data_IF_418875676251
#
_entry.id   IF_418875676251
#
_cell.length_a   1.000
_cell.length_b   1.000
_cell.length_c   1.000
_cell.angle_alpha   90.00
_cell.angle_beta   90.00
_cell.angle_gamma   90.00
#
_symmetry.space_group_name_H-M   'P 1'
#
loop_
_entity.id
_entity.type
_entity.pdbx_description
1 polymer ?
#
# COMPACT_ATOMS: atom_id res chain seq x y z
N UNK A 1 -17.91 19.71 -6.57
CA UNK A 1 -17.99 18.39 -5.67
C UNK A 1 -19.00 18.46 -4.41
N UNK A 2 -20.10 17.22 -4.66
CA UNK A 2 -20.91 17.75 -2.89
C UNK A 2 -20.05 17.70 -1.87
N UNK A 3 -20.73 18.50 -0.95
CA UNK A 3 -19.85 19.26 0.20
C UNK A 3 -19.43 17.94 1.29
N UNK A 4 -19.84 16.97 1.61
CA UNK A 4 -19.64 15.66 1.42
C UNK A 4 -18.45 14.52 0.58
N UNK A 5 -17.58 15.39 -0.36
CA UNK A 5 -17.01 14.52 -0.86
C UNK A 5 -15.76 14.33 0.01
N UNK A 6 -15.30 12.57 -0.23
CA UNK A 6 -14.02 12.67 1.10
C UNK A 6 -12.95 12.93 0.20
N UNK A 7 -11.96 13.56 1.09
CA UNK A 7 -10.72 14.31 0.59
C UNK A 7 -9.19 13.57 1.57
N UNK A 8 -8.37 13.21 1.23
CA UNK A 8 -7.09 13.01 2.01
C UNK A 8 -6.50 14.90 2.16
N UNK A 9 -6.30 15.40 3.58
CA UNK A 9 -5.70 16.83 3.82
C UNK A 9 -4.52 16.71 4.38
N UNK A 10 -4.06 15.16 5.53
CA UNK A 10 -2.75 15.13 5.88
C UNK A 10 -2.30 13.68 5.61
N UNK A 11 -0.98 13.87 6.06
CA UNK A 11 -0.16 12.55 5.44
C UNK A 11 1.23 12.60 6.42
N UNK A 12 1.48 11.43 6.64
CA UNK A 12 3.06 11.50 7.50
C UNK A 12 3.35 9.96 7.37
N UNK A 13 4.66 9.84 7.12
CA UNK A 13 5.59 8.47 7.44
C UNK A 13 6.70 9.28 8.41
N UNK A 14 6.69 8.13 9.49
CA UNK A 14 7.47 8.13 10.54
C UNK A 14 8.66 7.58 9.72
N UNK A 15 9.64 7.64 10.71
CA UNK A 15 11.07 7.02 9.92
C UNK A 15 11.00 5.59 9.62
N UNK A 16 11.74 5.07 8.82
CA UNK A 16 11.37 3.76 8.12
C UNK A 16 12.81 2.76 8.22
N UNK A 17 12.83 2.17 9.00
CA UNK A 17 14.48 1.38 9.24
C UNK A 17 13.84 0.09 9.16
N UNK A 18 15.57 -0.56 8.90
CA UNK A 18 15.23 -2.77 9.42
C UNK A 18 14.52 -2.85 11.21
N UNK A 19 15.44 -1.62 11.88
CA UNK A 19 15.11 -1.97 13.49
C UNK A 19 14.72 -0.45 14.01
N UNK A 20 13.83 -0.08 14.87
CA UNK A 20 14.35 0.84 15.76
C UNK A 20 14.13 0.41 16.84
N UNK A 21 15.65 0.50 17.51
CA UNK A 21 15.27 -0.58 19.28
C UNK A 21 14.93 0.50 20.09
N UNK A 22 14.84 1.65 19.80
CA UNK A 22 14.45 2.68 21.10
C UNK A 22 13.32 3.24 21.17
N UNK A 23 12.88 2.51 20.28
CA UNK A 23 11.35 3.20 19.78
C UNK A 23 10.15 2.18 20.18
N UNK A 24 9.17 2.63 21.02
CA UNK A 24 7.89 2.03 21.44
C UNK A 24 7.09 2.33 20.61
N UNK A 25 5.86 1.20 20.17
CA UNK A 25 4.81 0.74 19.36
C UNK A 25 4.02 2.03 19.53
N UNK A 26 3.65 2.25 20.82
CA UNK A 26 1.98 3.38 20.87
C UNK A 26 2.97 4.70 20.65
N UNK A 27 4.19 5.17 21.43
CA UNK A 27 4.89 6.33 20.62
C UNK A 27 5.12 6.61 19.09
N UNK A 28 5.56 5.43 18.57
CA UNK A 28 5.66 5.40 17.06
C UNK A 28 4.02 5.74 16.38
N UNK A 29 2.89 5.12 16.87
CA UNK A 29 1.87 5.07 16.37
C UNK A 29 1.23 6.18 16.40
N UNK A 30 1.27 7.24 17.40
CA UNK A 30 1.10 8.39 17.84
C UNK A 30 1.90 9.25 17.33
N UNK A 31 3.30 9.31 16.89
CA UNK A 31 3.59 10.23 15.73
C UNK A 31 3.55 10.22 14.69
N UNK A 32 3.14 8.73 13.92
CA UNK A 32 1.97 8.93 12.64
C UNK A 32 0.86 9.56 12.37
N UNK A 33 -0.18 9.29 13.97
CA UNK A 33 -1.13 10.21 14.07
C UNK A 33 -1.30 11.46 13.68
N UNK A 34 -0.30 11.73 15.20
CA UNK A 34 0.04 13.57 14.98
C UNK A 34 0.90 14.02 14.67
N UNK A 35 1.83 13.32 13.44
CA UNK A 35 2.38 14.13 12.15
C UNK A 35 0.74 14.19 11.49
N UNK A 36 0.44 13.05 10.39
CA UNK A 36 -0.57 13.21 9.49
C UNK A 36 -1.73 14.71 9.91
N UNK A 37 -2.23 14.33 11.24
CA UNK A 37 -2.64 15.95 11.98
C UNK A 37 -2.21 17.45 11.83
N UNK A 38 -1.39 17.37 12.19
CA UNK A 38 -0.13 18.72 11.89
C UNK A 38 0.11 18.66 10.23
N UNK A 39 0.18 18.11 9.21
CA UNK A 39 0.14 18.67 8.28
C UNK A 39 -0.83 19.14 7.66
N UNK A 40 -2.37 18.33 8.00
CA UNK A 40 -3.31 18.63 8.01
C UNK A 40 -3.39 20.32 7.61
N UNK A 41 -2.73 20.34 9.22
CA UNK A 41 -3.24 21.74 9.96
C UNK A 41 -4.22 21.72 10.87
N UNK A 42 -4.64 20.57 11.18
CA UNK A 42 -5.63 20.83 12.17
C UNK A 42 -4.98 20.34 13.85
N UNK A 43 -5.79 19.37 14.63
CA UNK A 43 -5.62 19.17 16.01
C UNK A 43 -6.17 18.31 16.35
N UNK A 44 -6.16 17.25 17.15
CA UNK A 44 -6.36 16.18 17.88
C UNK A 44 -8.00 16.24 18.67
N UNK A 45 -8.08 17.93 18.91
CA UNK A 45 -9.81 17.97 19.02
C UNK A 45 -10.70 18.05 17.74
N UNK A 46 -9.89 18.26 16.42
CA UNK A 46 -10.44 18.07 15.24
C UNK A 46 -10.92 16.68 14.62
N UNK A 47 -10.51 15.69 15.57
CA UNK A 47 -10.56 14.54 14.68
C UNK A 47 -11.56 13.29 15.49
N UNK A 48 -12.63 13.67 14.41
CA UNK A 48 -14.64 12.47 15.38
C UNK A 48 -14.27 11.15 14.73
N UNK A 49 -13.33 10.46 14.08
CA UNK A 49 -12.93 9.15 13.22
C UNK A 49 -11.93 8.87 13.54
N UNK A 50 -11.66 7.09 13.88
CA UNK A 50 -9.96 6.49 14.20
C UNK A 50 -10.62 5.21 13.54
N UNK A 51 -9.77 5.35 12.46
CA UNK A 51 -9.15 3.40 11.72
C UNK A 51 -7.45 3.57 11.91
N UNK A 52 -6.89 3.12 13.29
CA UNK A 52 -5.46 3.28 13.18
C UNK A 52 -5.75 1.67 14.56
N UNK A 53 -4.73 1.15 14.38
CA UNK A 53 -4.20 -0.13 14.88
C UNK A 53 -3.74 0.25 16.23
N UNK A 54 -4.24 -0.48 16.99
CA UNK A 54 -3.55 0.04 18.59
C UNK A 54 -2.43 -0.97 18.86
N UNK A 55 -1.32 -0.94 18.69
CA UNK A 55 -0.21 -1.62 19.35
C UNK A 55 -0.13 -1.26 20.66
N UNK A 56 -0.77 -1.12 21.67
CA UNK A 56 -0.28 -0.87 23.11
C UNK A 56 -1.00 -2.20 23.71
N UNK A 57 -1.15 -2.52 25.24
CA UNK A 57 -1.49 -3.61 25.85
C UNK A 57 -3.34 -3.78 25.67
N UNK A 58 -3.67 -4.91 26.19
CA UNK A 58 -4.99 -4.75 26.15
C UNK A 58 -5.36 -4.18 24.65
N UNK A 59 -5.36 -4.00 23.57
CA UNK A 59 -5.63 -3.22 22.62
C UNK A 59 -7.14 -3.98 21.80
N UNK A 60 -7.55 -5.21 22.35
CA UNK A 60 -8.69 -5.57 21.93
C UNK A 60 -9.24 -6.04 22.94
N UNK A 61 -10.81 -5.86 23.26
CA UNK A 61 -11.55 -4.81 21.98
C UNK A 61 -11.76 -3.40 22.20
N UNK A 62 -10.76 -2.70 22.59
CA UNK A 62 -10.49 -1.34 22.93
C UNK A 62 -10.11 -0.55 22.63
N UNK A 63 -9.69 -0.73 21.19
CA UNK A 63 -9.35 0.12 19.93
C UNK A 63 -9.81 1.71 20.13
N UNK A 64 -10.62 1.59 19.69
CA UNK A 64 -11.35 2.62 19.63
C UNK A 64 -11.27 3.56 20.93
N UNK A 65 -11.81 3.21 22.23
CA UNK A 65 -11.49 4.34 23.52
C UNK A 65 -9.91 4.59 23.56
N UNK A 66 -9.28 3.46 23.21
CA UNK A 66 -7.60 3.71 23.47
C UNK A 66 -7.59 5.16 22.80
N UNK A 67 -7.52 5.43 21.05
CA UNK A 67 -7.46 5.96 20.37
C UNK A 67 -7.94 7.33 20.95
N UNK A 68 -9.81 7.59 21.36
CA UNK A 68 -10.18 8.43 22.12
C UNK A 68 -9.51 8.71 22.94
N UNK A 69 -8.89 8.04 24.23
CA UNK A 69 -8.38 8.63 25.52
C UNK A 69 -6.93 9.72 24.35
N UNK A 70 -6.39 9.08 23.86
CA UNK A 70 -5.18 9.25 22.89
C UNK A 70 -5.43 10.99 22.59
N UNK A 71 -6.30 10.57 21.91
CA UNK A 71 -6.78 12.02 21.04
C UNK A 71 -7.37 12.94 21.80
N UNK A 72 -7.99 12.88 22.96
CA UNK A 72 -8.12 13.69 24.41
C UNK A 72 -9.90 13.80 24.16
N UNK A 73 -10.22 12.86 23.20
CA UNK A 73 -12.22 13.01 22.95
C UNK A 73 -12.52 11.88 22.76
N UNK A 74 -14.10 12.43 22.36
CA UNK A 74 -14.97 11.04 22.22
C UNK A 74 -15.29 11.09 20.94
N UNK A 75 -15.09 9.75 20.31
CA UNK A 75 -15.08 9.52 18.37
C UNK A 75 -16.47 9.22 18.51
N UNK A 76 -16.89 9.43 17.55
CA UNK A 76 -18.26 9.38 16.70
C UNK A 76 -18.44 7.93 15.78
N UNK A 77 -16.81 8.03 15.44
CA UNK A 77 -16.89 6.80 14.25
C UNK A 77 -15.30 5.73 15.03
N UNK A 78 -15.56 4.65 14.62
CA UNK A 78 -14.16 3.90 14.80
C UNK A 78 -14.46 2.33 13.82
N UNK A 79 -13.47 2.16 13.37
CA UNK A 79 -13.19 0.85 12.94
C UNK A 79 -12.30 -0.07 13.30
N UNK A 80 -12.46 -1.18 13.90
CA UNK A 80 -11.39 -2.12 14.59
C UNK A 80 -11.63 -2.90 13.67
N UNK A 81 -10.33 -3.30 13.57
CA UNK A 81 -9.77 -5.13 13.35
C UNK A 81 -8.31 -4.38 12.61
N UNK A 82 -7.28 -5.36 13.02
CA UNK A 82 -6.07 -5.50 13.32
C UNK A 82 -5.39 -6.07 11.63
N UNK A 83 -5.81 -5.97 10.93
CA UNK A 83 -5.49 -6.39 9.50
C UNK A 83 -6.62 -5.50 8.39
N UNK A 84 -7.42 -4.63 8.48
CA UNK A 84 -8.49 -4.03 8.12
C UNK A 84 -8.21 -2.94 7.92
N UNK A 85 -7.23 -1.84 8.55
CA UNK A 85 -6.95 -0.68 8.93
C UNK A 85 -6.11 -0.01 8.09
N UNK A 86 -5.61 -0.30 6.67
CA UNK A 86 -4.40 -0.21 6.14
C UNK A 86 -4.57 0.67 4.57
N UNK A 87 -3.60 1.44 4.23
CA UNK A 87 -3.96 1.65 2.78
C UNK A 87 -5.53 2.07 2.25
N UNK A 88 -5.38 1.48 1.16
CA UNK A 88 -6.82 1.14 -0.07
C UNK A 88 -7.74 0.94 0.98
N UNK A 89 -7.66 -0.45 1.71
CA UNK A 89 -9.26 -0.20 2.33
C UNK A 89 -9.58 0.55 3.50
N UNK A 90 -8.39 1.03 4.58
CA UNK A 90 -9.07 1.95 5.56
C UNK A 90 -9.38 3.01 5.05
N UNK A 91 -8.78 3.76 3.71
CA UNK A 91 -9.01 4.97 3.07
C UNK A 91 -10.48 4.66 2.76
N UNK A 92 -11.09 3.46 1.79
CA UNK A 92 -12.18 3.66 1.41
C UNK A 92 -13.07 3.59 2.89
N UNK A 93 -13.10 2.93 3.93
CA UNK A 93 -13.68 2.64 4.77
C UNK A 93 -13.88 4.07 5.25
N UNK A 94 -12.86 5.17 5.57
CA UNK A 94 -13.18 6.68 5.96
C UNK A 94 -13.92 6.84 5.12
N UNK A 95 -14.10 6.72 4.10
CA UNK A 95 -14.13 7.74 3.14
C UNK A 95 -16.00 7.40 2.79
N UNK A 96 -16.45 6.21 3.19
CA UNK A 96 -17.44 6.02 2.91
C UNK A 96 -18.06 6.38 4.54
N UNK A 97 -17.64 6.25 5.35
CA UNK A 97 -18.07 6.67 7.03
C UNK A 97 -18.32 8.39 7.06
N UNK A 98 -17.34 8.91 5.96
CA UNK A 98 -17.50 10.26 6.14
C UNK A 98 -18.68 10.63 4.82
N UNK A 99 -18.85 10.40 3.62
CA UNK A 99 -19.79 10.23 3.03
C UNK A 99 -21.44 9.69 3.53
N UNK A 100 -21.33 8.95 4.19
CA UNK A 100 -22.42 8.48 5.08
C UNK A 100 -23.01 9.85 6.45
N UNK A 101 -21.84 10.84 6.80
CA UNK A 101 -22.49 11.38 8.17
C UNK A 101 -21.76 10.83 8.92
N UNK A 102 -21.29 9.21 9.53
CA UNK A 102 -21.13 8.92 10.42
C UNK A 102 -20.00 9.82 10.94
N UNK A 103 -18.61 10.47 10.57
CA UNK A 103 -17.82 11.37 10.87
C UNK A 103 -17.55 12.28 9.76
N UNK A 104 -16.85 13.06 10.21
CA UNK A 104 -16.18 14.25 9.50
C UNK A 104 -15.07 14.58 9.29
N UNK A 105 -14.34 14.22 10.21
CA UNK A 105 -12.64 14.25 9.98
C UNK A 105 -12.32 12.71 11.06
N UNK A 106 -11.30 11.45 9.53
CA UNK A 106 -10.99 10.39 10.59
C UNK A 106 -9.71 10.33 10.19
N UNK A 107 -8.70 9.88 11.13
CA UNK A 107 -7.29 9.74 10.70
C UNK A 107 -7.41 8.04 10.68
N UNK A 108 -6.63 7.37 10.03
CA UNK A 108 -6.48 6.03 9.49
C UNK A 108 -4.44 5.84 9.36
N UNK A 109 -4.49 4.80 10.23
CA UNK A 109 -2.89 4.44 9.66
C UNK A 109 -2.45 3.73 11.07
N UNK A 110 -1.50 3.67 11.35
CA UNK A 110 -0.76 3.06 12.30
C UNK A 110 0.98 2.51 12.36
N UNK A 111 1.20 1.78 13.28
CA UNK A 111 2.83 1.10 13.02
C UNK A 111 3.24 -0.48 12.70
N UNK A 112 4.10 -0.68 12.89
CA UNK A 112 5.06 -1.96 13.38
C UNK A 112 6.36 -1.82 13.93
N UNK A 113 6.30 -2.58 14.71
CA UNK A 113 7.88 -2.66 15.59
C UNK A 113 7.97 -4.49 15.05
N UNK A 114 8.72 -4.37 14.28
CA UNK A 114 9.04 -6.21 14.66
C UNK A 114 9.45 -6.57 16.03
N UNK A 115 8.71 -7.57 16.34
CA UNK A 115 8.73 -8.14 17.79
C UNK A 115 10.83 -9.22 17.33
N UNK A 116 11.40 -8.84 18.32
CA UNK A 116 13.06 -9.96 18.33
C UNK A 116 12.31 -11.36 18.52
N UNK A 117 12.46 -12.53 17.39
CA UNK A 117 11.80 -13.51 17.63
C UNK A 117 10.96 -14.32 16.88
N UNK A 118 10.38 -12.93 16.30
CA UNK A 118 9.04 -13.85 15.17
C UNK A 118 9.51 -14.17 14.45
N UNK A 119 9.33 -15.79 14.01
CA UNK A 119 9.68 -16.36 13.17
C UNK A 119 9.06 -15.98 11.62
N UNK A 120 9.16 -16.78 10.68
CA UNK A 120 8.89 -16.58 9.33
C UNK A 120 7.09 -15.83 9.39
N UNK A 121 7.05 -14.34 8.92
CA UNK A 121 5.81 -14.14 8.82
C UNK A 121 4.67 -14.65 7.80
N UNK A 122 4.34 -15.65 8.48
CA UNK A 122 3.24 -16.72 8.71
C UNK A 122 1.81 -15.48 7.77
N UNK A 123 1.18 -16.29 7.15
CA UNK A 123 -0.08 -15.75 6.19
C UNK A 123 -0.99 -15.63 7.63
N UNK A 124 -0.87 -15.24 8.46
CA UNK A 124 -1.70 -14.63 9.60
C UNK A 124 -2.40 -15.95 10.69
N UNK A 125 -2.96 -16.78 10.15
CA UNK A 125 -3.33 -17.79 10.75
C UNK A 125 -2.63 -18.79 10.74
N UNK A 126 -2.44 -20.20 11.17
CA UNK A 126 -1.54 -21.05 11.42
C UNK A 126 -2.76 -21.88 10.71
N UNK A 127 -2.00 -22.66 9.55
CA UNK A 127 -2.89 -22.86 8.18
C UNK A 127 -2.25 -24.87 8.34
N UNK A 128 -3.25 -25.61 9.64
CA UNK A 128 -3.03 -26.59 9.52
C UNK A 128 -2.36 -27.65 8.60
N UNK A 129 -2.08 -27.58 7.38
CA UNK A 129 -1.72 -28.23 6.65
C UNK A 129 -0.68 -27.68 5.36
N UNK A 130 -0.39 -26.08 5.92
CA UNK A 130 0.71 -25.31 4.94
C UNK A 130 1.59 -25.35 6.04
N UNK A 131 1.24 -25.06 6.87
CA UNK A 131 2.74 -24.00 8.36
C UNK A 131 3.99 -24.96 8.16
N UNK A 132 3.11 -26.79 8.20
CA UNK A 132 4.25 -27.81 8.79
C UNK A 132 5.31 -27.83 7.18
N UNK A 133 4.65 -27.98 6.26
CA UNK A 133 5.29 -27.69 4.88
C UNK A 133 6.07 -26.43 4.88
N UNK A 134 6.14 -25.78 5.87
CA UNK A 134 6.83 -24.27 5.57
C UNK A 134 6.39 -23.19 4.26
N UNK A 135 5.11 -23.37 4.13
CA UNK A 135 4.21 -22.49 3.27
C UNK A 135 3.95 -21.42 4.23
N UNK A 136 4.73 -20.00 3.04
CA UNK A 136 4.26 -18.51 3.54
C UNK A 136 4.27 -17.85 2.45
N UNK A 137 3.80 -16.31 2.63
CA UNK A 137 3.56 -15.63 1.91
C UNK A 137 4.05 -15.69 0.95
N UNK A 138 5.33 -15.40 0.40
CA UNK A 138 6.20 -15.53 -0.26
C UNK A 138 6.03 -17.03 -1.27
N UNK A 139 6.36 -17.59 -0.91
CA UNK A 139 5.50 -19.65 -1.48
C UNK A 139 4.58 -19.42 -2.12
N UNK A 140 3.23 -18.81 -1.45
CA UNK A 140 2.08 -18.90 -2.22
C UNK A 140 1.90 -17.55 -3.49
N UNK A 141 2.41 -16.50 -3.67
CA UNK A 141 3.07 -15.88 -4.37
C UNK A 141 4.08 -16.67 -5.54
N UNK A 142 4.84 -17.29 -4.95
CA UNK A 142 6.02 -17.80 -6.23
C UNK A 142 5.32 -19.30 -7.30
N UNK A 143 3.92 -19.89 -6.37
CA UNK A 143 3.04 -20.84 -6.99
C UNK A 143 2.19 -20.11 -8.64
N UNK A 144 1.36 -18.90 -7.87
CA UNK A 144 0.76 -17.63 -8.61
C UNK A 144 1.59 -16.98 -9.37
N UNK A 145 3.10 -16.89 -9.52
CA UNK A 145 4.05 -16.66 -10.38
C UNK A 145 4.32 -17.95 -11.30
N UNK A 146 4.66 -19.26 -10.88
CA UNK A 146 5.24 -19.65 -11.51
C UNK A 146 4.30 -20.31 -12.40
N UNK A 147 2.74 -20.09 -12.55
CA UNK A 147 1.70 -20.60 -13.22
C UNK A 147 1.93 -19.82 -14.42
N UNK A 148 2.19 -18.15 -13.97
CA UNK A 148 1.95 -17.12 -15.16
C UNK A 148 2.94 -17.67 -16.53
N UNK A 149 4.30 -17.69 -14.91
CA UNK A 149 5.50 -18.13 -16.49
C UNK A 149 5.01 -19.07 -17.06
N UNK A 150 4.50 -20.14 -17.01
CA UNK A 150 4.09 -21.24 -17.40
C UNK A 150 3.66 -20.59 -18.70
N UNK A 151 1.95 -20.47 -18.59
CA UNK A 151 1.32 -20.07 -19.09
C UNK A 151 1.47 -18.74 -20.13
N UNK A 152 2.15 -17.98 -19.88
CA UNK A 152 2.85 -16.72 -20.96
C UNK A 152 3.83 -16.50 -21.12
N UNK A 153 5.18 -17.58 -20.91
CA UNK A 153 6.37 -17.36 -20.85
C UNK A 153 6.92 -16.14 -20.44
N UNK A 154 6.25 -15.51 -19.22
CA UNK A 154 6.56 -14.53 -18.54
C UNK A 154 8.45 -15.16 -17.77
N UNK A 155 9.34 -14.45 -18.36
CA UNK A 155 10.63 -14.35 -17.79
C UNK A 155 11.43 -14.01 -16.26
N UNK A 156 12.04 -15.08 -15.47
CA UNK A 156 13.15 -14.32 -14.74
C UNK A 156 13.60 -12.81 -14.67
N UNK A 157 13.97 -13.02 -15.90
CA UNK A 157 14.92 -11.47 -16.40
C UNK A 157 13.45 -10.47 -16.15
N UNK A 158 12.30 -10.49 -16.83
CA UNK A 158 11.04 -9.60 -16.95
C UNK A 158 11.15 -9.23 -15.01
N UNK A 159 11.02 -10.72 -14.23
CA UNK A 159 10.63 -10.34 -12.55
C UNK A 159 11.81 -9.49 -12.11
N UNK A 160 13.36 -9.94 -12.51
CA UNK A 160 14.50 -8.79 -12.05
C UNK A 160 14.24 -7.46 -12.69
N UNK A 161 13.99 -7.51 -14.01
CA UNK A 161 13.39 -5.79 -14.75
C UNK A 161 12.89 -4.93 -13.35
N UNK A 162 11.84 -5.81 -13.46
CA UNK A 162 10.75 -4.65 -12.63
C UNK A 162 11.56 -4.58 -11.06
N UNK A 163 12.35 -6.12 -10.30
CA UNK A 163 12.79 -5.67 -9.06
C UNK A 163 13.88 -4.34 -9.33
N UNK A 164 14.70 -4.44 -10.01
CA UNK A 164 15.86 -3.30 -10.12
C UNK A 164 14.95 -1.90 -10.46
N UNK A 165 14.50 -1.78 -11.21
CA UNK A 165 13.98 -1.04 -11.45
C UNK A 165 12.90 0.09 -10.01
N UNK A 166 12.22 -0.67 -9.51
CA UNK A 166 11.89 -0.54 -8.42
C UNK A 166 12.38 -0.15 -7.15
N UNK A 167 13.51 -0.75 -7.11
CA UNK A 167 14.85 -0.95 -6.11
C UNK A 167 15.44 0.52 -6.18
N UNK A 168 15.77 0.71 -7.69
CA UNK A 168 16.67 1.90 -7.78
C UNK A 168 15.93 3.03 -7.64
N UNK A 169 14.45 3.30 -7.16
CA UNK A 169 13.77 4.34 -6.71
C UNK A 169 14.08 4.70 -5.42
N UNK A 170 13.92 3.66 -4.60
CA UNK A 170 14.18 3.41 -3.14
C UNK A 170 15.87 3.82 -2.79
N UNK A 171 17.03 3.42 -3.75
CA UNK A 171 18.36 3.72 -3.55
C UNK A 171 18.63 5.02 -3.54
N UNK A 172 18.03 5.97 -4.06
CA UNK A 172 18.58 7.73 -4.19
C UNK A 172 17.04 8.18 -3.76
N UNK A 173 16.23 8.03 -3.06
CA UNK A 173 15.27 8.30 -1.76
C UNK A 173 15.47 8.38 -0.29
N UNK A 174 16.07 9.22 0.24
CA UNK A 174 16.73 9.53 1.30
C UNK A 174 15.81 9.18 2.64
N UNK A 175 14.45 8.93 2.21
CA UNK A 175 13.62 8.56 3.32
C UNK A 175 13.73 6.88 3.48
N UNK A 176 13.80 6.14 2.12
CA UNK A 176 13.53 4.95 2.13
C UNK A 176 15.13 4.18 3.20
N UNK A 177 14.27 2.78 3.74
CA UNK A 177 14.90 1.67 4.14
C UNK A 177 16.31 1.69 3.26
N UNK A 178 16.44 1.20 1.91
CA UNK A 178 17.61 0.92 0.71
C UNK A 178 18.56 1.94 0.27
N UNK A 179 18.20 3.66 1.06
CA UNK A 179 19.14 4.69 0.63
C UNK A 179 20.50 4.35 0.58
N UNK A 180 20.82 4.83 -0.54
CA UNK A 180 22.70 4.85 -0.44
C UNK A 180 22.99 3.65 -1.10
N UNK A 181 22.30 2.51 -1.50
CA UNK A 181 22.34 0.98 -1.86
C UNK A 181 21.89 0.44 -3.12
N UNK A 182 22.92 0.58 -3.65
CA UNK A 182 22.87 0.09 -5.27
C UNK A 182 23.57 0.77 -6.42
N UNK A 183 23.53 1.32 -7.36
CA UNK A 183 22.32 0.77 -8.62
C UNK A 183 22.21 -0.73 -8.92
N UNK A 184 21.27 -0.99 -8.62
CA UNK A 184 20.80 -2.57 -9.08
C UNK A 184 20.76 -2.95 -10.72
N UNK A 185 21.04 -4.26 -10.79
CA UNK A 185 20.46 -4.25 -12.41
C UNK A 185 19.83 -5.94 -12.07
N UNK A 186 18.96 -6.09 -13.55
CA UNK A 186 18.57 -7.44 -13.18
C UNK A 186 19.58 -8.65 -13.37
N UNK A 187 20.82 -8.51 -13.41
CA UNK A 187 21.75 -9.54 -13.39
C UNK A 187 22.14 -9.41 -11.74
N UNK A 188 21.97 -8.93 -11.16
CA UNK A 188 22.55 -8.26 -9.64
C UNK A 188 20.99 -9.62 -9.04
N UNK A 189 19.82 -8.85 -9.56
CA UNK A 189 18.49 -9.53 -9.11
C UNK A 189 18.65 -11.31 -8.98
N UNK A 190 19.62 -11.86 -10.49
CA UNK A 190 19.27 -12.47 -10.55
C UNK A 190 20.43 -13.57 -10.08
N UNK A 191 21.94 -12.74 -9.49
CA UNK A 191 22.10 -13.69 -9.06
C UNK A 191 22.18 -13.62 -7.35
N UNK A 192 21.22 -12.94 -6.82
CA UNK A 192 20.91 -13.06 -5.51
C UNK A 192 20.34 -14.25 -4.94
N UNK A 193 20.65 -14.78 -3.88
CA UNK A 193 19.93 -16.01 -3.10
C UNK A 193 18.56 -16.23 -3.71
N UNK A 194 18.13 -17.47 -4.02
CA UNK A 194 17.11 -18.34 -4.66
C UNK A 194 16.28 -18.39 -2.85
N UNK A 195 15.25 -17.32 -3.27
CA UNK A 195 14.16 -17.64 -1.88
C UNK A 195 12.88 -18.75 -1.79
N UNK A 196 12.03 -18.73 -2.65
CA UNK A 196 11.37 -19.56 -3.32
C UNK A 196 11.16 -19.62 -4.51
N UNK A 197 11.20 -20.37 -5.82
CA UNK A 197 11.33 -20.40 -7.19
C UNK A 197 9.86 -19.91 -7.87
N UNK A 198 9.83 -18.87 -8.26
CA UNK A 198 10.98 -18.07 -9.33
C UNK A 198 11.86 -16.82 -8.65
N UNK A 199 11.96 -16.97 -7.25
CA UNK A 199 11.81 -15.30 -6.57
C UNK A 199 13.42 -15.48 -6.15
N UNK A 200 14.22 -14.44 -6.18
CA UNK A 200 15.56 -14.57 -5.66
C UNK A 200 15.03 -13.57 -4.15
N UNK A 201 16.35 -12.81 -3.57
CA UNK A 201 16.34 -12.15 -2.66
C UNK A 201 15.52 -11.00 -2.76
N UNK A 202 16.87 -10.14 -3.98
CA UNK A 202 16.35 -8.98 -4.89
C UNK A 202 14.12 -9.15 -5.38
N UNK A 203 14.05 -10.15 -5.67
CA UNK A 203 12.49 -10.37 -5.73
C UNK A 203 11.91 -9.73 -4.67
N UNK A 204 12.39 -9.74 -3.34
CA UNK A 204 11.05 -10.12 -2.37
C UNK A 204 11.47 -8.50 -1.47
N UNK A 205 10.62 -7.67 -0.97
CA UNK A 205 10.41 -6.67 -0.06
C UNK A 205 11.57 -7.22 1.39
N UNK A 206 11.59 -5.67 1.77
CA UNK A 206 12.66 -6.12 2.80
C UNK A 206 11.15 -5.51 4.97
N UNK A 207 11.42 -6.48 5.21
CA UNK A 207 10.79 -6.57 6.42
C UNK A 207 11.64 -5.18 6.90
N UNK A 208 10.82 -4.19 7.49
CA UNK A 208 11.59 -2.93 8.60
C UNK A 208 10.03 -2.85 9.31
N UNK A 209 10.39 -1.74 10.00
CA UNK A 209 9.61 -1.07 11.16
C UNK A 209 9.38 0.50 10.81
N UNK A 210 8.34 0.88 11.64
CA UNK A 210 7.76 1.99 11.08
C UNK A 210 6.53 2.31 11.07
N UNK A 211 5.81 3.30 10.69
CA UNK A 211 4.62 3.96 11.17
C UNK A 211 3.71 4.88 9.71
N UNK A 212 2.77 5.04 9.57
CA UNK A 212 2.31 5.79 8.61
C UNK A 212 0.85 6.39 9.38
N UNK A 213 0.31 7.57 8.87
CA UNK A 213 -0.72 7.99 9.05
C UNK A 213 -1.41 9.02 7.97
N UNK A 214 -2.76 8.54 7.97
CA UNK A 214 -2.85 9.75 6.67
C UNK A 214 -4.43 10.57 7.65
N UNK A 215 -4.65 11.61 7.14
CA UNK A 215 -6.07 12.16 7.14
C UNK A 215 -7.25 12.58 6.30
N UNK A 216 -8.11 12.05 6.41
CA UNK A 216 -9.69 12.04 5.77
C UNK A 216 -11.02 13.37 6.45
N UNK A 217 -11.02 14.21 5.42
CA UNK A 217 -11.99 14.68 5.88
C UNK A 217 -13.46 15.06 4.61
N UNK A 218 -14.15 15.87 4.96
CA UNK A 218 -15.25 16.35 3.62
C UNK A 218 -14.39 17.88 2.76
N UNK A 219 -14.60 17.48 1.53
CA UNK A 219 -14.55 18.31 0.73
C UNK A 219 -14.89 20.05 1.13
N UNK A 220 -15.53 20.13 1.70
CA UNK A 220 -16.35 21.39 2.49
C UNK A 220 -15.35 21.80 3.77
N UNK A 221 -14.92 21.01 4.48
CA UNK A 221 -13.96 21.92 5.81
C UNK A 221 -12.64 21.75 4.80
N UNK A 222 -12.07 21.01 4.03
CA UNK A 222 -10.95 21.19 3.26
C UNK A 222 -10.55 22.39 2.64
N UNK A 223 -11.17 23.20 2.03
CA UNK A 223 -11.24 24.56 2.14
C UNK A 223 -10.47 25.50 2.47
N UNK A 224 -10.52 25.51 4.55
CA UNK A 224 -10.22 26.11 5.18
C UNK A 224 -8.95 25.46 5.47
N UNK A 225 -8.19 24.46 4.96
CA UNK A 225 -6.92 24.06 5.47
C UNK A 225 -5.89 24.25 4.38
N UNK A 226 -4.78 24.11 5.35
CA UNK A 226 -3.56 24.87 4.35
C UNK A 226 -3.44 23.88 3.18
N UNK A 227 -3.23 22.34 3.25
CA UNK A 227 -3.04 21.88 2.49
C UNK A 227 -3.76 21.40 0.93
N UNK A 228 -2.92 21.11 0.00
CA UNK A 228 -3.40 21.09 -1.27
C UNK A 228 -4.32 19.63 -0.71
N UNK A 229 -5.99 19.39 -1.07
CA UNK A 229 -6.86 18.13 -0.70
C UNK A 229 -6.69 17.87 -2.08
N UNK A 230 -6.67 16.45 -1.53
CA UNK A 230 -6.42 15.21 -2.60
C UNK A 230 -7.69 14.51 -2.35
N UNK A 231 -8.87 14.37 -3.29
CA UNK A 231 -9.94 13.56 -3.70
C UNK A 231 -9.79 12.26 -3.93
N UNK A 232 -10.75 11.62 -2.66
CA UNK A 232 -10.97 9.99 -3.27
C UNK A 232 -12.28 9.96 -4.62
N UNK A 233 -11.85 9.84 -5.95
CA UNK A 233 -12.87 9.86 -6.54
C UNK A 233 -13.39 8.69 -7.05
N UNK A 234 -12.54 7.17 -6.57
CA UNK A 234 -13.53 5.86 -6.66
C UNK A 234 -12.45 5.33 -5.96
N UNK A 235 -13.28 3.65 -5.98
CA UNK A 235 -12.48 2.34 -5.41
C UNK A 235 -13.26 1.43 -5.16
N UNK A 236 -12.32 0.36 -5.01
CA UNK A 236 -13.34 -0.99 -5.13
C UNK A 236 -12.32 -1.85 -4.04
N UNK A 237 -13.13 -3.49 -3.96
CA UNK A 237 -12.49 -4.13 -3.38
C UNK A 237 -12.74 -5.21 -3.68
N UNK A 238 -12.03 -6.52 -3.71
CA UNK A 238 -12.46 -8.22 -4.31
C UNK A 238 -11.67 -9.30 -2.91
N UNK A 239 -12.41 -10.06 -3.22
CA UNK A 239 -12.00 -11.31 -2.45
C UNK A 239 -11.58 -12.46 -2.84
N UNK A 240 -10.83 -13.18 -2.97
CA UNK A 240 -11.54 -14.07 -3.85
C UNK A 240 -11.83 -15.66 -2.29
N UNK A 241 -12.46 -16.24 -2.99
CA UNK A 241 -13.41 -17.19 -1.62
C UNK A 241 -12.47 -18.29 -1.49
N UNK A 242 -11.42 -18.52 -1.42
CA UNK A 242 -10.62 -19.66 -1.18
C UNK A 242 -10.01 -19.36 0.34
N UNK A 243 -10.14 -20.19 0.96
CA UNK A 243 -9.87 -20.12 2.21
C UNK A 243 -7.89 -20.19 2.01
N UNK A 244 -7.60 -20.14 3.02
CA UNK A 244 -5.93 -19.85 3.43
C UNK A 244 -5.33 -21.55 3.27
N UNK A 245 -6.16 -22.57 3.52
CA UNK A 245 -5.91 -24.12 3.33
C UNK A 245 -5.64 -24.32 2.31
N UNK A 246 -5.97 -24.05 0.76
CA UNK A 246 -5.05 -24.15 -0.38
C UNK A 246 -4.50 -23.00 -0.95
N UNK A 247 -3.09 -22.96 -1.50
CA UNK A 247 -2.54 -22.42 -2.45
C UNK A 247 -3.73 -21.70 -3.40
N UNK A 248 -3.67 -20.28 -3.97
CA UNK A 248 -4.57 -19.82 -4.85
C UNK A 248 -3.99 -20.27 -6.14
N UNK A 249 -4.54 -20.39 -7.11
CA UNK A 249 -3.77 -20.83 -8.51
C UNK A 249 -4.26 -19.51 -9.17
N UNK A 250 -3.22 -19.21 -10.33
CA UNK A 250 -3.44 -18.08 -10.94
C UNK A 250 -4.65 -17.57 -11.50
N UNK A 251 -5.33 -18.51 -12.16
CA UNK A 251 -6.45 -18.75 -12.95
C UNK A 251 -7.80 -17.84 -11.96
N UNK A 252 -7.84 -18.13 -10.86
CA UNK A 252 -8.33 -17.74 -9.44
C UNK A 252 -8.30 -16.30 -9.30
N UNK A 253 -6.94 -16.14 -9.28
CA UNK A 253 -6.87 -14.35 -8.62
C UNK A 253 -5.40 -13.77 -9.38
N UNK A 254 -5.52 -14.11 -10.65
CA UNK A 254 -4.35 -13.87 -11.74
C UNK A 254 -5.32 -12.35 -11.84
N UNK A 255 -6.52 -12.36 -12.21
CA UNK A 255 -7.01 -11.12 -12.49
C UNK A 255 -7.79 -10.18 -11.89
N UNK A 256 -7.35 -10.88 -9.84
CA UNK A 256 -8.35 -10.33 -8.83
C UNK A 256 -7.83 -8.74 -8.80
N UNK A 257 -8.27 -7.87 -8.56
CA UNK A 257 -8.76 -6.15 -9.05
C UNK A 257 -9.36 -5.79 -9.83
N UNK A 258 -9.69 -6.69 -11.23
CA UNK A 258 -10.17 -6.00 -12.28
C UNK A 258 -11.21 -5.28 -12.34
N UNK A 259 -12.21 -6.30 -11.04
CA UNK A 259 -13.71 -6.09 -11.40
C UNK A 259 -13.52 -4.46 -10.43
N UNK A 260 -12.14 -4.36 -8.91
CA UNK A 260 -12.28 -3.32 -8.18
C UNK A 260 -12.22 -1.83 -9.24
N UNK A 261 -10.75 -2.22 -10.11
CA UNK A 261 -10.26 -1.50 -11.01
C UNK A 261 -11.83 -0.82 -12.04
N UNK A 262 -12.09 -1.79 -12.57
CA UNK A 262 -13.29 -1.41 -13.56
C UNK A 262 -14.19 -0.30 -12.93
N UNK A 263 -15.07 -0.75 -11.32
CA UNK A 263 -15.62 -0.06 -10.57
C UNK A 263 -15.37 1.16 -10.68
N UNK A 264 -13.76 1.33 -9.93
CA UNK A 264 -13.42 2.32 -9.67
C UNK A 264 -13.30 3.34 -10.68
N UNK A 265 -12.74 3.27 -12.01
CA UNK A 265 -12.50 4.06 -12.85
C UNK A 265 -14.04 4.32 -13.23
N UNK A 266 -14.71 3.59 -13.06
CA UNK A 266 -16.51 4.51 -13.57
C UNK A 266 -16.65 5.35 -12.78
N UNK A 267 -16.49 4.80 -11.79
CA UNK A 267 -16.63 6.23 -10.18
C UNK A 267 -16.52 7.04 -11.09
N UNK A 268 -15.08 7.49 -11.64
CA UNK A 268 -14.39 8.85 -11.78
C UNK A 268 -14.55 9.52 -12.97
N UNK A 269 -15.23 8.44 -13.72
CA UNK A 269 -15.00 8.79 -15.11
C UNK A 269 -14.23 8.63 -15.81
N UNK A 270 -13.08 7.81 -15.84
CA UNK A 270 -11.79 7.43 -16.76
C UNK A 270 -11.35 6.17 -16.36
N UNK A 271 -10.28 5.81 -17.42
CA UNK A 271 -9.62 4.59 -17.93
C UNK A 271 -8.29 4.67 -17.20
N UNK A 272 -7.83 3.34 -17.53
CA UNK A 272 -6.52 3.06 -16.77
C UNK A 272 -5.17 3.93 -17.29
N UNK A 273 -5.52 4.16 -19.00
CA UNK A 273 -4.14 5.13 -19.40
C UNK A 273 -4.37 7.06 -19.13
N UNK A 274 -5.53 7.04 -18.56
CA UNK A 274 -5.51 8.84 -17.83
C UNK A 274 -5.21 8.66 -16.72
N UNK A 275 -4.20 7.50 -15.58
CA UNK A 275 -3.99 7.77 -14.44
C UNK A 275 -2.06 7.85 -14.77
N UNK A 276 -1.72 9.03 -14.42
CA UNK A 276 -0.21 9.45 -14.35
C UNK A 276 0.51 8.90 -13.19
N UNK A 277 0.26 8.24 -12.35
CA UNK A 277 1.39 7.18 -10.95
C UNK A 277 0.05 6.53 -10.83
N UNK A 278 1.49 5.17 -10.13
CA UNK A 278 0.66 3.91 -9.58
C UNK A 278 1.07 3.46 -8.37
N UNK A 279 1.09 3.87 -7.02
CA UNK A 279 1.60 3.25 -5.98
C UNK A 279 0.86 2.05 -5.89
N UNK A 280 1.73 0.75 -5.78
CA UNK A 280 0.97 -0.56 -5.73
C UNK A 280 1.68 -1.56 -4.89
N UNK A 281 1.34 -2.60 -4.02
CA UNK A 281 1.92 -3.25 -3.09
C UNK A 281 2.47 -3.90 -4.06
N UNK A 282 4.09 -4.55 -3.87
CA UNK A 282 4.75 -4.58 -4.66
C UNK A 282 5.79 -6.04 -3.36
N UNK A 283 4.96 -6.95 -2.52
CA UNK A 283 5.99 -7.80 -1.47
C UNK A 283 6.85 -8.98 -2.57
N UNK A 284 6.66 -9.01 -4.10
CA UNK A 284 7.54 -9.30 -4.59
C UNK A 284 7.33 -8.47 -6.02
N UNK A 285 8.73 -8.82 -7.15
CA UNK A 285 8.58 -8.36 -8.48
C UNK A 285 7.39 -8.42 -9.14
N UNK A 286 6.74 -10.03 -9.08
CA UNK A 286 5.39 -10.73 -10.25
C UNK A 286 4.53 -9.79 -10.05
N UNK A 287 4.26 -9.59 -8.53
CA UNK A 287 2.97 -8.66 -7.75
C UNK A 287 2.70 -7.58 -8.90
N UNK A 288 3.88 -6.81 -8.83
CA UNK A 288 3.50 -5.34 -9.82
C UNK A 288 3.14 -6.04 -11.46
N UNK A 289 3.57 -7.14 -12.30
CA UNK A 289 2.99 -7.64 -12.97
C UNK A 289 2.05 -7.68 -13.60
N UNK A 290 1.46 -8.71 -12.29
CA UNK A 290 0.09 -9.34 -12.10
C UNK A 290 -0.94 -7.86 -12.18
N UNK A 291 -0.58 -7.15 -11.26
CA UNK A 291 -1.37 -5.45 -11.29
C UNK A 291 -0.96 -4.83 -12.43
N UNK A 292 -0.06 -4.79 -13.12
CA UNK A 292 -0.16 -4.00 -14.53
C UNK A 292 -1.38 -4.60 -15.63
N UNK A 293 -1.53 -5.81 -15.16
CA UNK A 293 -2.67 -7.08 -16.63
C UNK A 293 -4.03 -6.66 -15.44
N UNK A 294 -4.48 -6.90 -14.25
CA UNK A 294 -5.67 -6.47 -13.51
C UNK A 294 -5.80 -5.42 -13.42
N UNK A 295 -5.02 -4.27 -13.81
CA UNK A 295 -5.69 -3.20 -14.08
C UNK A 295 -5.97 -1.96 -15.02
N UNK A 296 -5.53 -2.99 -16.12
CA UNK A 296 -6.10 -3.01 -17.30
C UNK A 296 -4.65 -2.02 -18.51
N UNK A 297 -4.09 -1.90 -17.69
CA UNK A 297 -2.55 -1.19 -18.70
C UNK A 297 -2.17 -2.20 -19.66
N UNK A 298 -2.20 -3.35 -19.79
CA UNK A 298 -1.51 -4.18 -20.88
C UNK A 298 -2.71 -5.46 -20.65
N UNK A 299 -2.67 -6.63 -21.52
CA UNK A 299 -3.18 -7.88 -22.12
C UNK A 299 -2.57 -8.84 -20.86
N UNK A 300 -3.36 -10.01 -20.69
CA UNK A 300 -2.46 -11.10 -19.99
C UNK A 300 -1.34 -11.44 -21.01
N UNK A 301 -0.46 -11.70 -19.98
CA UNK A 301 0.77 -12.03 -19.95
C UNK A 301 1.63 -10.97 -20.58
N UNK A 302 1.43 -9.76 -20.79
CA UNK A 302 2.06 -8.73 -21.65
C UNK A 302 2.35 -7.84 -20.64
N UNK A 303 2.69 -7.97 -18.75
CA UNK A 303 3.05 -7.12 -18.03
C UNK A 303 4.62 -7.12 -17.78
N UNK A 304 4.91 -8.32 -17.83
CA UNK A 304 6.33 -8.80 -17.67
C UNK A 304 7.35 -7.94 -19.35
N UNK A 305 6.87 -8.35 -20.18
CA UNK A 305 7.06 -7.29 -21.37
C UNK A 305 7.26 -5.80 -21.00
N UNK A 306 5.82 -5.33 -20.92
CA UNK A 306 5.60 -3.62 -20.90
C UNK A 306 6.56 -3.31 -19.46
N UNK A 307 6.69 -4.08 -18.74
CA UNK A 307 7.56 -3.61 -17.05
C UNK A 307 8.94 -3.61 -18.00
N UNK A 308 9.57 -4.33 -18.42
CA UNK A 308 10.80 -4.70 -18.97
C UNK A 308 11.58 -3.71 -20.13
N UNK A 309 10.14 -2.97 -20.63
CA UNK A 309 10.12 -2.15 -21.99
C UNK A 309 10.60 -0.51 -21.46
N UNK A 310 10.97 -0.42 -20.19
CA UNK A 310 10.94 0.99 -18.92
C UNK A 310 10.02 1.59 -18.38
N UNK A 311 8.34 1.48 -19.11
CA UNK A 311 7.07 1.75 -19.19
C UNK A 311 6.77 1.96 -17.35
N UNK A 312 7.24 1.25 -16.48
CA UNK A 312 7.19 1.45 -14.74
C UNK A 312 8.33 2.40 -14.58
N UNK A 313 9.36 2.73 -14.85
CA UNK A 313 10.03 3.64 -14.55
C UNK A 313 9.70 4.91 -14.32
N UNK A 314 10.36 6.06 -13.29
CA UNK A 314 10.08 7.50 -13.03
C UNK A 314 10.48 8.01 -14.54
N UNK A 315 9.08 8.50 -14.61
CA UNK A 315 9.18 9.19 -16.50
C UNK A 315 9.20 8.16 -17.34
N UNK A 316 8.66 7.26 -17.42
CA UNK A 316 7.68 6.17 -17.82
C UNK A 316 6.64 6.58 -18.48
N UNK A 317 5.99 5.64 -18.76
CA UNK A 317 4.93 5.59 -19.50
C UNK A 317 3.77 5.50 -18.34
N UNK A 318 3.92 4.33 -17.58
CA UNK A 318 3.34 4.34 -16.39
C UNK A 318 4.09 3.93 -14.88
N UNK A 319 4.63 5.62 -14.62
CA UNK A 319 5.42 5.29 -13.52
C UNK A 319 4.71 4.53 -12.19
N UNK A 320 5.76 3.17 -11.30
CA UNK A 320 5.49 2.53 -10.77
C UNK A 320 6.37 2.39 -9.59
N UNK A 321 5.91 2.61 -8.04
CA UNK A 321 6.29 2.93 -6.64
C UNK A 321 7.55 3.87 -6.98
N UNK A 322 7.28 5.32 -7.13
CA UNK A 322 8.51 6.03 -7.52
C UNK A 322 9.17 6.04 -6.33
N UNK A 323 8.62 6.26 -4.96
CA UNK A 323 9.49 6.31 -3.97
C UNK A 323 10.62 5.39 -3.42
N UNK A 324 10.27 3.88 -4.11
CA UNK A 324 10.94 2.62 -3.86
C UNK A 324 10.27 1.32 -3.62
N UNK A 325 8.56 1.99 -3.45
CA UNK A 325 7.57 0.62 -2.67
C UNK A 325 8.27 -0.23 -1.80
N UNK A 326 7.33 -1.13 -1.39
CA UNK A 326 8.37 -2.33 -0.32
C UNK A 326 9.36 -3.04 -0.43
N UNK A 327 10.11 -2.88 -2.12
CA UNK A 327 11.41 -3.49 -2.28
C UNK A 327 12.21 -2.90 -2.14
N UNK A 328 12.12 -1.65 -1.81
CA UNK A 328 13.25 -0.72 -0.98
C UNK A 328 13.16 0.51 -0.50
N UNK A 329 11.64 1.14 -0.39
CA UNK A 329 11.35 2.20 0.76
C UNK A 329 11.21 1.51 1.76
N UNK A 330 10.12 0.57 2.18
CA UNK A 330 9.61 -0.15 3.30
C UNK A 330 8.54 -1.33 3.23
N UNK A 331 8.77 -2.29 3.84
CA UNK A 331 7.76 -3.20 4.50
C UNK A 331 7.42 -3.36 5.72
N UNK A 332 6.75 -2.57 6.24
CA UNK A 332 6.44 -2.45 7.47
C UNK A 332 4.61 -3.38 8.10
N UNK A 333 4.55 -4.44 7.76
CA UNK A 333 3.58 -5.25 8.12
C UNK A 333 2.45 -4.46 6.86
N UNK A 334 0.71 -4.32 7.80
CA UNK A 334 -0.33 -3.90 7.39
C UNK A 334 0.22 -2.08 6.88
N UNK A 335 0.77 -1.33 7.49
CA UNK A 335 1.15 0.26 7.84
C UNK A 335 1.91 0.41 6.41
N UNK A 336 2.54 -0.64 5.57
CA UNK A 336 3.46 -0.02 3.81
C UNK A 336 1.80 -0.16 2.94
N UNK A 337 0.61 -0.36 3.29
CA UNK A 337 -0.14 0.19 2.62
C UNK A 337 -0.53 1.39 2.65
N UNK A 338 -0.88 2.10 3.85
CA UNK A 338 -0.78 3.10 4.07
C UNK A 338 0.70 4.26 3.65
N UNK A 339 1.31 4.21 3.70
CA UNK A 339 2.66 4.77 2.73
C UNK A 339 2.55 4.18 1.39
N UNK A 340 1.84 4.17 0.71
CA UNK A 340 1.43 3.82 -0.41
C UNK A 340 0.52 5.10 -0.89
N UNK A 341 -0.35 5.20 0.32
CA UNK A 341 -1.78 6.19 0.14
C UNK A 341 -0.59 7.71 0.24
N UNK A 342 0.28 8.04 1.29
CA UNK A 342 0.82 8.49 1.85
C UNK A 342 1.98 9.30 0.11
N UNK A 343 2.77 8.25 -0.36
CA UNK A 343 3.10 8.61 -2.01
C UNK A 343 2.16 8.94 -2.47
N UNK A 344 1.22 8.51 -3.35
CA UNK A 344 0.04 9.01 -4.12
C UNK A 344 -0.37 10.36 -3.69
N UNK A 345 -0.73 10.61 -2.34
CA UNK A 345 -0.51 11.91 -2.18
C UNK A 345 0.23 13.18 -2.40
N UNK A 346 1.07 13.19 -2.07
CA UNK A 346 2.36 13.28 -2.17
C UNK A 346 3.10 14.08 -3.54
N UNK A 347 3.02 12.76 -4.40
CA UNK A 347 2.28 12.99 -5.75
C UNK A 347 1.74 13.78 -6.31
N UNK A 348 0.27 13.86 -6.35
CA UNK A 348 -0.59 14.67 -6.33
C UNK A 348 -0.17 16.43 -6.10
N UNK A 349 0.36 16.04 -4.79
CA UNK A 349 0.56 17.56 -4.27
C UNK A 349 1.97 18.23 -4.88
N UNK A 350 2.77 17.75 -5.35
CA UNK A 350 4.61 17.71 -6.26
C UNK A 350 4.96 17.96 -4.70
N UNK A 351 5.41 17.18 -3.85
CA UNK A 351 5.95 17.11 -2.97
C UNK A 351 6.85 15.73 -2.68
N UNK A 352 6.55 14.95 -3.78
CA UNK A 352 7.13 13.60 -3.69
C UNK A 352 8.91 13.82 -3.95
N UNK A 353 9.60 12.84 -3.63
CA UNK A 353 10.66 13.03 -3.86
C UNK A 353 11.28 12.71 -5.11
N UNK A 354 10.91 11.96 -5.70
CA UNK A 354 10.63 11.62 -7.48
C UNK A 354 9.40 11.84 -7.88
N UNK A 355 9.21 12.97 -7.98
CA UNK A 355 8.16 13.34 -8.56
C UNK A 355 7.95 13.07 -10.08
N UNK A 356 6.85 12.87 -9.97
CA UNK A 356 5.70 12.24 -11.71
C UNK A 356 5.60 14.02 -11.77
N UNK A 357 6.12 14.38 -12.89
CA UNK A 357 5.64 15.89 -13.31
C UNK A 357 4.21 16.22 -14.00
N UNK A 358 3.41 16.27 -13.29
CA UNK A 358 2.18 16.70 -13.58
C UNK A 358 0.93 15.83 -13.78
N UNK A 359 1.45 15.30 -12.19
CA UNK A 359 0.31 14.17 -12.13
C UNK A 359 -1.08 15.01 -11.23
N UNK A 360 -1.66 14.15 -12.14
CA UNK A 360 -3.17 14.72 -11.31
C UNK A 360 -4.24 13.45 -11.20
N UNK A 361 -3.84 12.48 -11.62
CA UNK A 361 -4.41 10.56 -11.17
C UNK A 361 -3.56 10.26 -10.63
N UNK A 362 -3.43 9.28 -9.59
CA UNK A 362 -3.19 8.37 -8.77
C UNK A 362 -4.12 7.23 -8.71
N UNK A 363 -3.22 5.70 -8.67
CA UNK A 363 -3.88 4.51 -8.19
C UNK A 363 -3.14 4.16 -6.92
N UNK A 364 -3.95 4.13 -6.11
CA UNK A 364 -3.44 2.87 -4.80
C UNK A 364 -4.04 1.67 -5.29
N UNK A 365 -3.00 0.20 -4.72
CA UNK A 365 -3.52 -0.59 -5.41
C UNK A 365 -2.82 -1.40 -3.85
N UNK A 366 -3.21 -2.15 -3.62
CA UNK A 366 -3.05 -3.61 -2.12
C UNK A 366 -3.75 -4.26 -2.71
N UNK A 367 -2.78 -5.73 -2.64
CA UNK A 367 -3.22 -7.02 -2.29
C UNK A 367 -2.49 -7.41 -1.21
N UNK A 368 -2.70 -8.96 -1.02
CA UNK A 368 -1.97 -9.64 0.02
C UNK A 368 -2.83 -11.37 0.01
N UNK A 369 -1.93 -11.92 1.02
CA UNK A 369 -1.96 -13.49 1.10
C UNK A 369 -2.14 -13.96 -0.25
N UNK A 370 -0.70 -13.67 -0.73
CA UNK A 370 -0.93 -15.10 -2.33
C UNK A 370 -2.12 -14.09 -3.62
N UNK A 371 -2.05 -12.79 -3.47
CA UNK A 371 -3.20 -12.42 -4.18
C UNK A 371 -4.24 -12.45 -4.25
N UNK A 372 -4.86 -12.76 -2.61
CA UNK A 372 -6.29 -13.78 -2.87
C UNK A 372 -6.96 -12.38 -2.40
N UNK A 373 -6.54 -11.20 -1.70
CA UNK A 373 -7.93 -10.27 -2.21
C UNK A 373 -6.78 -8.56 -2.57
N UNK A 374 -7.76 -8.04 -3.38
CA UNK A 374 -7.13 -6.52 -3.58
C UNK A 374 -8.03 -5.68 -3.62
N UNK A 375 -7.75 -4.31 -2.93
CA UNK A 375 -8.51 -3.42 -3.06
C UNK A 375 -7.51 -2.27 -3.48
N UNK A 376 -8.41 -1.49 -4.27
CA UNK A 376 -8.06 -0.29 -5.07
C UNK A 376 -8.78 0.98 -4.16
N UNK A 377 -7.89 2.26 -4.71
CA UNK A 377 -8.54 3.35 -4.19
C UNK A 377 -7.78 4.76 -5.95
N UNK A 378 -8.49 5.22 -5.96
CA UNK A 378 -8.43 6.34 -7.27
C UNK A 378 -8.35 7.63 -7.14
N UNK A 379 -7.05 8.36 -6.41
CA UNK A 379 -6.85 9.53 -6.34
C UNK A 379 -7.06 10.49 -7.46
N UNK A 380 -7.48 12.09 -6.73
CA UNK A 380 -6.88 13.01 -8.21
C UNK A 380 -6.65 14.38 -6.95
N UNK A 381 -6.00 15.32 -7.89
CA UNK A 381 -5.97 16.28 -7.33
C UNK A 381 -7.09 17.12 -7.42
N UNK A 382 -7.79 17.57 -6.12
CA UNK A 382 -8.89 18.25 -6.04
C UNK A 382 -8.70 19.92 -6.58
N UNK A 383 -10.07 20.12 -7.29
CA UNK A 383 -10.03 21.47 -8.53
C UNK A 383 -10.64 22.51 -7.31
#
# INVERSE_FOLDING_TARGET
MNGRQPVVVGVHATEQALTLPDRDAVDLALEAVRGAIADAGLTPADIDGAQVDWPGPGGVPGEGSSWARMLGRDLRWTSDSMLDNAGSRGLLKAAAAISAGYADTVVVGGCKLVSRGSGPVGAGVPLEFADVWGSYVVAQFALVAARHMHEYGTTSRQLAEVAATIRNNGTTNPEAMMYGRGPYTADDVLASRMVATPFHLLDCCIVGEGGAAIVVTTAERARDLPQVPVAVLGGGMEYHQAAYANPALYREVGQLGRDAATRAYAMAGVGPQDVDVFSLYDPNSFEIIRQLEALGLCGEGEGGPLAASGAIAVGGKHPVNPDGGCLSYAWNGTQQMTLKVVEAVRQLRGTAVHQVEGAELAVVGNAGSGAQHYEMSLLGRAR
#
